data_IF_306795640182
#
_entry.id   IF_306795640182
#
_cell.length_a   1.000
_cell.length_b   1.000
_cell.length_c   1.000
_cell.angle_alpha   90.00
_cell.angle_beta   90.00
_cell.angle_gamma   90.00
#
_symmetry.space_group_name_H-M   'P 1'
#
loop_
_entity.id
_entity.type
_entity.pdbx_description
1 polymer ?
#
# COMPACT_ATOMS: atom_id res chain seq x y z
N UNK A 1 -79.20 -20.59 11.67
CA UNK A 1 -80.63 -20.20 12.15
C UNK A 1 -80.85 -18.87 11.76
N UNK A 2 -80.73 -17.68 10.87
CA UNK A 2 -81.66 -16.99 10.29
C UNK A 2 -81.27 -16.28 9.01
N UNK A 3 -82.28 -15.93 8.47
CA UNK A 3 -82.56 -14.90 7.67
C UNK A 3 -82.47 -13.76 7.26
N UNK A 4 -81.43 -12.71 6.17
CA UNK A 4 -82.33 -11.82 5.35
C UNK A 4 -81.29 -11.19 4.75
N UNK A 5 -81.40 -11.61 3.36
CA UNK A 5 -81.97 -10.97 2.29
C UNK A 5 -80.71 -10.55 1.56
N UNK A 6 -79.69 -10.93 0.25
CA UNK A 6 -79.37 -10.61 -0.61
C UNK A 6 -80.32 -10.99 -1.22
N UNK A 7 -80.58 -10.04 -2.16
CA UNK A 7 -80.84 -10.40 -4.19
C UNK A 7 -81.75 -9.05 -4.55
N UNK A 8 -81.35 -9.28 -5.82
CA UNK A 8 -81.76 -8.41 -6.73
C UNK A 8 -81.49 -7.07 -7.05
N UNK A 9 -79.96 -6.89 -7.69
CA UNK A 9 -79.92 -5.90 -8.91
C UNK A 9 -79.32 -6.90 -9.72
N UNK A 10 -79.86 -7.93 -10.61
CA UNK A 10 -79.56 -8.16 -11.65
C UNK A 10 -80.19 -7.24 -12.82
N UNK A 11 -79.41 -6.76 -13.88
CA UNK A 11 -79.67 -6.41 -14.80
C UNK A 11 -78.23 -5.68 -15.37
N UNK A 12 -77.59 -6.33 -16.27
CA UNK A 12 -76.93 -6.47 -17.85
C UNK A 12 -75.54 -4.57 -17.60
N UNK A 13 -74.79 -5.20 -17.51
CA UNK A 13 -73.60 -4.98 -18.71
C UNK A 13 -72.54 -5.06 -19.10
N UNK A 14 -72.01 -6.68 -19.62
CA UNK A 14 -71.01 -6.85 -20.29
C UNK A 14 -69.82 -7.17 -19.90
N UNK A 15 -69.46 -8.56 -20.06
CA UNK A 15 -68.23 -8.72 -20.39
C UNK A 15 -67.69 -8.15 -21.64
N UNK A 16 -67.39 -6.48 -21.41
CA UNK A 16 -66.63 -6.17 -22.40
C UNK A 16 -64.95 -7.30 -22.69
N UNK A 17 -65.37 -8.05 -23.47
CA UNK A 17 -63.90 -9.15 -24.25
C UNK A 17 -63.25 -8.20 -24.14
N UNK A 18 -61.96 -8.41 -23.53
CA UNK A 18 -60.65 -7.24 -22.81
C UNK A 18 -60.23 -7.26 -24.68
N UNK A 19 -60.08 -6.52 -25.03
CA UNK A 19 -60.09 -5.71 -26.49
C UNK A 19 -58.25 -6.38 -26.98
N UNK A 20 -58.21 -6.96 -27.74
CA UNK A 20 -56.72 -7.69 -27.74
C UNK A 20 -55.99 -6.70 -28.10
N UNK A 21 -55.37 -5.44 -27.26
CA UNK A 21 -54.84 -4.62 -28.08
C UNK A 21 -53.03 -4.53 -27.64
N UNK A 22 -52.27 -4.71 -28.89
CA UNK A 22 -51.07 -5.05 -29.25
C UNK A 22 -50.35 -3.45 -28.63
N UNK A 23 -51.05 -2.69 -28.61
CA UNK A 23 -50.39 -1.47 -27.82
C UNK A 23 -49.30 -1.37 -27.10
N UNK A 24 -48.30 -1.40 -27.17
CA UNK A 24 -47.19 -1.14 -25.76
C UNK A 24 -47.49 0.01 -24.91
N UNK A 25 -47.70 -0.49 -23.21
CA UNK A 25 -48.28 0.51 -22.00
C UNK A 25 -47.70 1.59 -22.53
N UNK A 26 -48.67 2.93 -22.27
CA UNK A 26 -48.59 4.11 -22.22
C UNK A 26 -47.71 4.70 -20.72
N UNK A 27 -46.60 3.73 -20.54
CA UNK A 27 -45.72 4.53 -19.30
C UNK A 27 -44.39 5.01 -19.77
N UNK A 28 -44.15 6.01 -18.89
CA UNK A 28 -42.79 6.81 -19.24
C UNK A 28 -41.17 5.99 -19.40
N UNK A 29 -41.40 4.46 -18.54
CA UNK A 29 -40.33 3.61 -18.70
C UNK A 29 -40.63 3.04 -19.91
N UNK A 30 -41.57 2.83 -20.16
CA UNK A 30 -41.66 2.07 -21.77
C UNK A 30 -41.85 2.78 -22.89
N UNK A 31 -41.87 4.13 -22.77
CA UNK A 31 -41.85 5.16 -23.96
C UNK A 31 -40.40 5.85 -23.77
N UNK A 32 -39.56 5.20 -23.07
CA UNK A 32 -38.69 6.35 -22.87
C UNK A 32 -38.74 7.80 -22.50
N UNK A 33 -39.21 7.48 -22.14
CA UNK A 33 -39.69 9.14 -21.22
C UNK A 33 -39.47 9.50 -19.96
N UNK A 34 -38.52 8.95 -19.53
CA UNK A 34 -38.31 9.19 -17.82
C UNK A 34 -37.82 10.44 -17.55
N UNK A 35 -37.39 10.97 -16.78
CA UNK A 35 -37.01 11.99 -16.71
C UNK A 35 -35.77 11.95 -16.04
N UNK A 36 -35.12 12.81 -17.09
CA UNK A 36 -33.71 12.72 -17.48
C UNK A 36 -32.85 14.02 -17.41
N UNK A 37 -31.45 13.89 -16.92
CA UNK A 37 -31.34 15.35 -17.07
C UNK A 37 -29.83 15.46 -18.16
N UNK A 38 -29.82 16.45 -18.78
CA UNK A 38 -28.96 16.38 -20.12
C UNK A 38 -27.57 17.66 -19.84
N UNK A 39 -26.84 17.35 -19.16
CA UNK A 39 -26.09 17.91 -18.97
C UNK A 39 -25.17 18.45 -20.42
N UNK A 40 -26.07 19.78 -21.01
CA UNK A 40 -25.46 20.61 -22.26
C UNK A 40 -24.37 21.48 -21.77
N UNK A 41 -23.03 20.87 -22.04
CA UNK A 41 -21.83 21.56 -21.55
C UNK A 41 -21.58 22.97 -22.67
N UNK A 42 -21.83 23.88 -21.72
CA UNK A 42 -21.43 25.45 -22.19
C UNK A 42 -20.78 26.26 -21.83
N UNK A 43 -19.67 27.29 -21.73
CA UNK A 43 -19.38 28.10 -21.69
C UNK A 43 -19.19 28.42 -19.92
N UNK A 44 -20.55 28.63 -20.29
CA UNK A 44 -21.16 29.32 -18.89
C UNK A 44 -21.18 28.39 -17.62
N UNK A 45 -21.39 26.55 -17.92
CA UNK A 45 -21.39 25.88 -16.75
C UNK A 45 -20.24 25.34 -16.96
N UNK A 46 -19.08 25.36 -18.29
CA UNK A 46 -17.55 24.26 -17.88
C UNK A 46 -16.73 25.57 -17.32
N UNK A 47 -16.70 26.98 -17.70
CA UNK A 47 -15.27 27.81 -17.16
C UNK A 47 -15.64 27.61 -15.82
N UNK A 48 -16.41 28.17 -15.11
CA UNK A 48 -16.30 27.99 -13.59
C UNK A 48 -16.25 27.11 -12.86
N UNK A 49 -16.60 26.05 -13.66
CA UNK A 49 -15.89 24.51 -13.05
C UNK A 49 -14.54 24.59 -12.72
N UNK A 50 -13.63 24.71 -14.23
CA UNK A 50 -12.59 24.55 -14.10
C UNK A 50 -11.56 25.39 -13.34
N UNK A 51 -11.96 26.61 -13.10
CA UNK A 51 -11.79 27.44 -12.22
C UNK A 51 -11.91 27.15 -11.02
N UNK A 52 -13.01 26.27 -10.36
CA UNK A 52 -13.39 26.07 -9.01
C UNK A 52 -12.84 24.97 -8.71
N UNK A 53 -12.25 24.17 -9.48
CA UNK A 53 -11.48 22.50 -9.03
C UNK A 53 -9.92 23.32 -9.26
N UNK A 54 -9.64 24.03 -10.10
CA UNK A 54 -8.44 24.50 -9.75
C UNK A 54 -7.87 25.40 -8.58
N UNK A 55 -9.00 26.13 -7.89
CA UNK A 55 -8.33 27.51 -6.63
C UNK A 55 -8.86 26.06 -5.75
N UNK A 56 -9.72 24.94 -5.50
CA UNK A 56 -9.65 23.80 -4.24
C UNK A 56 -9.21 23.06 -4.30
N UNK A 57 -8.50 22.59 -5.90
CA UNK A 57 -7.27 21.47 -5.86
C UNK A 57 -5.88 22.40 -5.41
N UNK A 58 -5.15 22.68 -6.01
CA UNK A 58 -4.17 23.99 -6.14
C UNK A 58 -3.62 24.01 -4.59
N UNK A 59 -4.61 24.99 -3.05
CA UNK A 59 -4.11 24.55 -1.85
C UNK A 59 -4.18 23.19 -1.16
N UNK A 60 -4.98 22.51 -1.89
CA UNK A 60 -4.90 21.36 -1.00
C UNK A 60 -3.89 20.33 -1.34
N UNK A 61 -3.09 20.76 -2.59
CA UNK A 61 -1.93 20.15 -2.87
C UNK A 61 -0.96 20.59 -2.29
N UNK A 62 -1.39 21.69 -1.83
CA UNK A 62 0.25 22.69 -1.41
C UNK A 62 0.52 22.49 -0.14
N UNK A 63 -1.12 22.04 0.58
CA UNK A 63 -1.09 21.91 1.83
C UNK A 63 -0.73 20.25 2.13
N UNK A 64 -0.96 18.97 1.32
CA UNK A 64 -0.74 17.81 1.04
C UNK A 64 0.90 18.13 1.05
N UNK A 65 1.96 18.87 0.23
CA UNK A 65 2.97 18.92 0.08
C UNK A 65 3.68 19.18 1.24
N UNK A 66 3.26 19.91 1.86
CA UNK A 66 4.01 20.58 2.93
C UNK A 66 3.65 19.72 4.04
N UNK A 67 2.54 19.25 4.36
CA UNK A 67 2.45 17.78 5.67
C UNK A 67 3.86 17.04 5.14
N UNK A 68 3.42 16.78 4.16
CA UNK A 68 4.72 15.42 3.38
C UNK A 68 5.90 15.92 3.76
N UNK A 69 6.42 16.95 3.88
CA UNK A 69 7.51 17.47 3.98
C UNK A 69 7.72 17.50 5.27
N UNK A 70 6.69 17.97 5.97
CA UNK A 70 6.90 17.68 7.72
C UNK A 70 7.63 16.39 8.19
N UNK A 71 7.85 15.40 7.40
CA UNK A 71 7.95 14.23 8.21
C UNK A 71 9.72 14.05 8.17
N UNK A 72 10.12 13.61 9.24
CA UNK A 72 11.22 13.44 9.44
C UNK A 72 11.56 12.39 9.09
N UNK A 73 12.65 11.50 8.27
CA UNK A 73 12.67 10.53 7.86
C UNK A 73 14.15 10.37 7.44
N UNK A 74 15.26 8.85 7.84
CA UNK A 74 16.25 8.47 7.59
C UNK A 74 16.19 7.03 7.53
N UNK A 75 16.72 7.07 6.26
CA UNK A 75 16.97 5.31 5.39
C UNK A 75 18.18 5.18 5.41
N UNK A 76 19.17 4.20 5.64
CA UNK A 76 20.26 3.51 5.77
C UNK A 76 19.76 2.02 5.17
N UNK A 77 20.61 1.75 3.72
CA UNK A 77 20.77 0.68 3.70
C UNK A 77 21.81 0.15 3.68
N UNK A 78 21.91 -0.95 4.57
CA UNK A 78 22.63 -2.29 5.42
C UNK A 78 23.15 -3.14 4.93
N UNK A 79 22.61 -3.55 3.17
CA UNK A 79 22.75 -4.82 2.26
C UNK A 79 24.21 -5.35 2.88
N UNK A 80 25.28 -4.82 2.39
CA UNK A 80 26.69 -5.03 2.28
C UNK A 80 27.59 -4.70 3.69
N UNK A 81 26.59 -4.19 4.84
CA UNK A 81 27.24 -4.06 6.15
C UNK A 81 28.53 -5.48 6.61
N UNK A 82 28.16 -6.47 5.98
CA UNK A 82 28.60 -7.23 6.21
C UNK A 82 29.97 -7.76 5.64
N UNK A 83 30.10 -7.10 4.33
CA UNK A 83 31.08 -7.10 3.07
C UNK A 83 32.42 -6.77 3.28
N UNK A 84 33.45 -7.83 3.85
CA UNK A 84 34.80 -7.03 3.81
C UNK A 84 35.09 -6.33 3.14
N UNK A 85 34.68 -5.81 1.53
CA UNK A 85 35.43 -4.85 0.59
C UNK A 85 34.83 -3.51 0.73
N UNK A 86 33.42 -3.81 1.81
CA UNK A 86 32.62 -2.15 2.08
C UNK A 86 32.50 -1.58 3.20
N UNK A 87 32.83 -2.47 4.35
CA UNK A 87 32.61 -2.25 6.02
C UNK A 87 33.76 -2.92 6.40
N UNK A 88 33.93 -3.01 7.84
CA UNK A 88 35.09 -3.42 8.71
C UNK A 88 34.47 -3.98 9.47
N UNK A 89 35.62 -5.07 10.37
CA UNK A 89 35.37 -5.44 11.53
C UNK A 89 36.07 -4.83 12.87
N UNK A 90 36.56 -3.74 12.79
CA UNK A 90 37.04 -3.13 13.51
C UNK A 90 36.96 -1.72 14.06
N UNK A 91 36.81 -0.82 13.04
CA UNK A 91 36.65 0.35 12.96
C UNK A 91 35.15 0.84 11.85
N UNK A 92 34.24 2.07 12.71
CA UNK A 92 33.26 2.61 11.82
C UNK A 92 33.87 2.84 10.40
N UNK A 93 33.09 2.80 9.01
CA UNK A 93 33.63 3.12 8.11
C UNK A 93 32.36 3.71 7.15
N UNK A 94 32.83 5.22 6.80
CA UNK A 94 31.59 5.70 6.65
C UNK A 94 30.32 4.70 4.80
N UNK A 95 29.35 4.68 5.38
CA UNK A 95 28.62 4.63 4.14
C UNK A 95 28.24 5.30 2.85
N UNK A 96 28.32 4.81 1.82
CA UNK A 96 27.94 5.35 0.50
C UNK A 96 26.96 6.34 0.33
N UNK A 97 27.65 7.40 -0.02
CA UNK A 97 26.07 9.06 -0.20
C UNK A 97 24.54 8.23 -0.71
N UNK A 98 24.81 7.69 -2.02
CA UNK A 98 23.66 6.46 -2.39
C UNK A 98 22.94 5.66 -2.16
N UNK A 99 22.86 5.09 -0.25
CA UNK A 99 23.02 4.60 0.65
C UNK A 99 22.04 5.05 1.75
N UNK A 100 22.19 6.07 1.62
CA UNK A 100 21.57 7.16 2.66
C UNK A 100 20.87 7.81 2.04
N UNK A 101 19.38 7.95 2.32
CA UNK A 101 18.52 9.15 2.51
C UNK A 101 18.20 9.54 3.51
N UNK A 102 17.86 11.42 3.40
CA UNK A 102 17.37 11.64 4.76
C UNK A 102 16.98 12.98 4.30
N UNK A 103 15.67 13.24 4.95
CA UNK A 103 14.47 14.31 4.57
C UNK A 103 14.25 14.42 6.65
N UNK A 104 14.74 16.12 6.59
CA UNK A 104 15.09 16.55 8.09
C UNK A 104 13.87 18.22 7.89
N UNK A 105 12.65 17.83 8.42
CA UNK A 105 12.01 19.17 8.13
C UNK A 105 12.61 20.45 8.99
N UNK A 106 13.31 21.33 8.62
CA UNK A 106 13.90 22.40 9.49
C UNK A 106 14.96 22.05 10.62
N UNK A 107 16.34 21.32 9.87
CA UNK A 107 17.07 20.41 10.22
C UNK A 107 17.99 21.24 11.32
N UNK A 108 18.05 20.75 12.77
CA UNK A 108 19.33 21.79 13.41
C UNK A 108 20.46 21.88 13.36
N UNK A 109 20.95 20.74 12.33
CA UNK A 109 22.42 20.40 12.24
C UNK A 109 22.18 19.98 10.76
N UNK A 110 23.08 20.72 9.84
CA UNK A 110 22.93 20.49 8.52
C UNK A 110 24.27 19.49 7.90
N UNK A 111 24.24 17.85 8.48
CA UNK A 111 25.20 16.98 7.99
C UNK A 111 25.24 16.43 6.36
N UNK A 112 25.87 16.58 5.76
CA UNK A 112 25.67 16.48 3.92
C UNK A 112 26.47 14.79 4.22
N UNK A 113 27.18 14.03 5.41
CA UNK A 113 27.41 12.59 5.68
C UNK A 113 27.75 12.50 6.86
N UNK A 114 26.73 11.50 7.71
CA UNK A 114 27.34 11.39 8.82
C UNK A 114 27.14 10.08 9.37
N UNK A 115 26.67 9.16 8.34
CA UNK A 115 26.35 7.56 8.81
C UNK A 115 27.48 6.80 8.62
N UNK A 116 27.66 5.50 9.94
CA UNK A 116 28.92 4.92 9.44
C UNK A 116 28.31 3.84 9.83
N UNK A 117 29.06 2.59 9.34
CA UNK A 117 28.93 1.10 9.28
C UNK A 117 30.10 0.29 10.17
N UNK A 118 29.89 -0.95 10.98
CA UNK A 118 30.70 -1.93 11.33
C UNK A 118 29.83 -3.01 11.64
N UNK A 119 30.90 -4.31 11.14
CA UNK A 119 30.21 -5.58 11.60
C UNK A 119 31.04 -6.37 12.58
N UNK A 120 30.55 -6.90 13.47
CA UNK A 120 31.14 -7.90 13.99
C UNK A 120 30.22 -9.36 14.24
N UNK A 121 31.24 -10.43 14.04
CA UNK A 121 31.09 -11.67 14.02
C UNK A 121 31.19 -12.18 15.68
N UNK A 122 30.17 -13.09 15.84
CA UNK A 122 30.17 -13.91 17.09
C UNK A 122 30.03 -15.24 16.45
N UNK A 123 30.95 -16.27 17.31
CA UNK A 123 30.84 -17.68 17.33
C UNK A 123 30.43 -18.22 18.09
N UNK A 124 29.30 -18.47 17.78
CA UNK A 124 28.31 -19.10 19.44
C UNK A 124 28.43 -21.29 18.90
N UNK A 125 28.96 -21.79 20.17
CA UNK A 125 28.69 -23.05 19.91
C UNK A 125 27.03 -23.51 20.55
N UNK A 126 26.26 -23.94 19.47
CA UNK A 126 25.06 -24.42 19.61
C UNK A 126 24.77 -25.89 19.63
N UNK A 127 24.67 -27.04 20.39
CA UNK A 127 24.17 -28.18 19.93
C UNK A 127 25.95 -28.95 19.32
N UNK A 128 26.88 -28.55 20.29
CA UNK A 128 28.34 -29.16 19.43
C UNK A 128 28.17 -28.67 17.91
N UNK A 129 27.78 -27.42 17.28
CA UNK A 129 28.17 -26.65 15.90
C UNK A 129 28.39 -25.48 15.96
N UNK A 130 29.26 -24.52 15.53
CA UNK A 130 29.52 -23.27 15.49
C UNK A 130 28.68 -22.64 14.95
N UNK A 131 27.79 -21.71 15.23
CA UNK A 131 26.95 -21.12 14.78
C UNK A 131 27.78 -19.65 14.50
N UNK A 132 27.71 -18.85 13.49
CA UNK A 132 28.85 -17.69 13.66
C UNK A 132 27.52 -16.71 13.04
N UNK A 133 27.29 -15.54 14.15
CA UNK A 133 26.29 -14.64 14.02
C UNK A 133 27.23 -12.97 13.97
N UNK A 134 26.14 -12.90 12.22
CA UNK A 134 26.61 -11.29 12.68
C UNK A 134 25.75 -10.40 12.30
N UNK A 135 26.67 -9.18 13.72
CA UNK A 135 25.95 -8.08 14.04
C UNK A 135 26.20 -6.92 13.13
N UNK A 136 25.57 -6.14 12.36
CA UNK A 136 25.82 -4.69 11.71
C UNK A 136 25.40 -3.92 12.79
N UNK A 137 26.37 -3.23 13.00
CA UNK A 137 26.57 -1.97 13.91
C UNK A 137 26.55 -0.60 12.74
N UNK A 138 25.13 0.05 13.07
CA UNK A 138 25.29 1.33 12.51
C UNK A 138 24.66 2.31 13.43
N UNK A 139 25.77 3.73 12.76
CA UNK A 139 26.28 4.64 13.45
C UNK A 139 25.89 5.95 12.81
N UNK A 140 24.81 7.02 13.01
CA UNK A 140 24.37 8.13 12.20
C UNK A 140 23.79 8.92 13.32
N UNK A 141 23.60 10.69 12.54
CA UNK A 141 23.10 11.60 13.35
C UNK A 141 21.68 12.08 12.87
N UNK A 142 20.41 12.21 14.02
CA UNK A 142 19.95 12.65 13.62
C UNK A 142 20.00 14.30 14.10
N UNK A 143 19.51 14.45 12.95
CA UNK A 143 19.69 16.07 12.86
C UNK A 143 18.07 17.01 13.31
N UNK A 144 17.31 16.49 13.37
CA UNK A 144 16.06 16.92 14.12
C UNK A 144 16.05 16.25 14.95
N UNK A 145 14.91 16.76 15.91
CA UNK A 145 14.21 15.89 17.01
C UNK A 145 12.49 15.17 16.34
N UNK A 146 13.02 13.70 16.63
CA UNK A 146 11.63 12.99 15.96
C UNK A 146 10.58 13.05 17.12
N UNK A 147 9.37 13.68 16.95
CA UNK A 147 7.98 13.32 17.86
C UNK A 147 7.57 12.44 17.76
N UNK A 148 6.75 11.91 19.19
CA UNK A 148 6.42 10.77 18.63
C UNK A 148 4.66 10.76 18.19
N UNK A 149 4.83 9.90 17.19
CA UNK A 149 5.00 8.28 17.49
C UNK A 149 6.31 8.26 16.22
N UNK A 150 7.63 7.70 16.89
CA UNK A 150 8.68 7.55 16.01
C UNK A 150 8.84 5.84 15.93
N UNK A 151 8.91 5.37 14.54
CA UNK A 151 8.54 4.53 13.54
C UNK A 151 10.31 3.87 13.27
N UNK A 152 10.20 3.09 13.19
CA UNK A 152 11.38 1.96 12.62
C UNK A 152 10.80 0.74 11.90
N UNK A 153 10.99 0.76 10.37
CA UNK A 153 10.79 0.31 9.47
C UNK A 153 11.69 -0.67 9.06
N UNK A 154 12.09 -1.61 8.22
CA UNK A 154 13.07 -2.44 7.38
C UNK A 154 11.97 -2.25 6.17
N UNK A 155 12.80 -1.84 5.10
CA UNK A 155 12.64 -1.87 3.75
C UNK A 155 13.49 -2.98 2.93
N UNK A 156 12.72 -3.52 2.16
CA UNK A 156 13.33 -4.57 1.04
C UNK A 156 12.79 -4.30 -0.22
N UNK A 157 13.70 -4.51 -1.28
CA UNK A 157 13.62 -3.93 -2.75
C UNK A 157 13.35 -5.09 -3.54
N UNK A 158 13.25 -5.71 -4.54
CA UNK A 158 12.83 -6.74 -5.53
C UNK A 158 12.95 -7.80 -4.92
N UNK A 159 11.54 -7.88 -3.89
CA UNK A 159 11.02 -8.88 -2.69
C UNK A 159 9.41 -9.35 -3.56
N UNK A 160 9.13 -10.20 -4.34
CA UNK A 160 7.89 -10.21 -4.94
C UNK A 160 6.97 -10.71 -3.88
N UNK A 161 6.23 -10.15 -2.73
CA UNK A 161 5.22 -10.88 -2.04
C UNK A 161 3.99 -10.87 -2.95
N UNK A 162 3.57 -10.34 -3.74
CA UNK A 162 2.50 -10.05 -4.81
C UNK A 162 2.53 -11.14 -5.83
N UNK A 163 3.29 -12.28 -5.74
CA UNK A 163 3.81 -12.98 -7.08
C UNK A 163 2.37 -13.97 -7.17
N UNK A 164 1.38 -14.37 -7.81
CA UNK A 164 0.14 -15.03 -7.48
C UNK A 164 0.92 -16.33 -6.76
N UNK A 165 1.86 -17.41 -6.96
CA UNK A 165 1.78 -18.61 -6.11
C UNK A 165 2.32 -17.99 -4.39
N UNK A 166 2.94 -16.76 -4.21
CA UNK A 166 3.54 -16.65 -3.14
C UNK A 166 2.16 -16.07 -2.13
N UNK A 167 1.35 -15.16 -2.85
CA UNK A 167 0.13 -14.63 -2.16
C UNK A 167 -0.53 -15.76 -1.78
N UNK A 168 -0.63 -16.28 -2.68
CA UNK A 168 -1.61 -18.05 -2.63
C UNK A 168 -1.05 -19.71 -1.88
N UNK A 169 0.26 -19.34 -1.17
CA UNK A 169 0.77 -20.24 -0.50
C UNK A 169 0.80 -19.90 1.10
N UNK A 170 -0.32 -19.69 1.70
CA UNK A 170 -0.47 -20.10 3.22
C UNK A 170 -2.10 -20.72 2.96
N UNK A 171 -2.09 -21.38 3.99
CA UNK A 171 -3.76 -22.03 5.11
C UNK A 171 -4.08 -21.52 5.77
N UNK A 172 -5.31 -20.51 5.53
CA UNK A 172 -5.90 -19.97 6.80
C UNK A 172 -6.35 -21.24 7.77
N UNK A 173 -6.67 -22.19 7.91
CA UNK A 173 -7.37 -23.25 9.01
C UNK A 173 -5.97 -23.19 9.85
N UNK A 174 -4.73 -23.43 9.47
CA UNK A 174 -3.69 -23.50 10.26
C UNK A 174 -3.44 -22.99 10.51
N UNK A 175 -3.52 -21.21 10.49
CA UNK A 175 -3.61 -19.82 10.95
C UNK A 175 -4.21 -19.65 11.99
N UNK A 176 -5.81 -20.51 11.70
CA UNK A 176 -6.84 -20.09 13.30
C UNK A 176 -6.59 -20.96 13.74
N UNK A 177 -5.70 -21.90 13.84
CA UNK A 177 -5.52 -22.53 14.46
C UNK A 177 -5.36 -24.15 14.98
N UNK A 178 -6.02 -24.67 13.96
CA UNK A 178 -6.74 -26.25 13.49
C UNK A 178 -5.94 -26.79 13.06
N UNK A 179 -6.36 -28.47 13.20
CA UNK A 179 -5.32 -29.34 13.10
C UNK A 179 -5.61 -30.00 11.90
N UNK A 180 -4.89 -29.74 10.73
CA UNK A 180 -5.27 -29.85 9.35
C UNK A 180 -4.51 -30.86 8.85
N UNK A 181 -4.89 -32.24 8.39
CA UNK A 181 -4.18 -33.61 8.09
C UNK A 181 -3.23 -32.81 7.00
N UNK A 182 -1.96 -33.95 6.75
CA UNK A 182 -1.08 -33.20 5.45
C UNK A 182 -1.92 -33.88 4.51
N UNK A 183 -2.83 -34.85 3.60
CA UNK A 183 -3.93 -35.28 2.84
C UNK A 183 -4.10 -33.69 2.33
N UNK A 184 -4.88 -33.32 3.33
CA UNK A 184 -5.41 -32.18 2.78
C UNK A 184 -4.55 -31.06 2.49
N UNK A 185 -3.56 -30.32 2.75
CA UNK A 185 -2.64 -29.89 2.67
C UNK A 185 -1.66 -29.89 1.32
N UNK A 186 -1.40 -31.32 1.30
CA UNK A 186 -0.49 -31.39 -0.06
C UNK A 186 -1.47 -31.40 -1.42
N UNK A 187 -2.97 -31.72 -1.26
CA UNK A 187 -3.89 -31.64 -2.41
C UNK A 187 -4.64 -30.40 -2.55
N UNK A 188 -3.71 -29.50 -1.29
CA UNK A 188 -4.49 -28.27 -1.75
C UNK A 188 -3.19 -26.87 -2.48
N UNK A 189 -3.57 -26.32 -3.59
CA UNK A 189 -2.20 -25.59 -3.60
C UNK A 189 -1.98 -24.38 -2.97
N UNK A 190 -2.99 -24.19 -1.63
CA UNK A 190 -3.09 -23.19 -0.49
C UNK A 190 -1.58 -23.38 0.15
N UNK A 191 -0.90 -24.62 0.10
CA UNK A 191 0.23 -24.70 0.90
C UNK A 191 1.47 -25.11 0.15
N UNK A 192 1.36 -25.49 -1.28
CA UNK A 192 2.47 -25.59 -1.96
C UNK A 192 3.45 -25.19 -2.30
N UNK A 193 4.75 -25.09 -2.69
CA UNK A 193 5.50 -26.31 -2.57
C UNK A 193 5.54 -26.71 -0.90
N UNK A 194 5.06 -26.21 0.26
CA UNK A 194 5.68 -25.81 1.60
C UNK A 194 4.93 -26.50 2.42
N UNK A 195 3.84 -27.40 2.23
CA UNK A 195 3.06 -27.97 3.03
C UNK A 195 3.54 -29.27 3.50
N UNK A 196 4.62 -30.08 3.61
CA UNK A 196 4.92 -31.04 3.96
C UNK A 196 6.33 -31.53 3.77
N UNK A 197 7.46 -31.60 4.87
CA UNK A 197 8.47 -32.18 4.47
C UNK A 197 8.83 -33.44 4.01
N UNK A 198 9.84 -33.74 3.60
CA UNK A 198 11.00 -34.95 3.24
C UNK A 198 10.10 -36.27 3.71
N UNK A 199 10.11 -36.19 5.05
CA UNK A 199 9.74 -37.35 5.91
C UNK A 199 7.67 -37.55 5.62
N UNK A 200 7.07 -36.64 5.10
CA UNK A 200 5.60 -36.37 4.86
C UNK A 200 5.27 -35.73 6.55
N UNK A 201 5.87 -35.29 7.60
CA UNK A 201 5.42 -34.20 8.61
C UNK A 201 4.86 -32.99 7.88
N UNK A 202 3.74 -32.53 8.38
CA UNK A 202 3.01 -30.73 8.11
C UNK A 202 4.05 -30.24 8.79
N UNK A 203 4.21 -29.05 7.96
CA UNK A 203 5.17 -28.24 8.23
C UNK A 203 4.16 -26.71 9.07
N UNK A 204 4.09 -26.38 9.56
CA UNK A 204 3.74 -25.46 10.57
C UNK A 204 4.38 -24.36 10.71
N UNK A 205 3.79 -22.88 10.35
CA UNK A 205 2.85 -22.37 9.25
C UNK A 205 3.23 -23.11 8.13
N UNK A 206 2.61 -23.56 7.07
CA UNK A 206 2.77 -24.18 5.87
C UNK A 206 2.59 -22.78 5.24
N UNK A 207 3.80 -23.42 3.87
CA UNK A 207 3.48 -22.26 2.77
C UNK A 207 4.79 -21.06 2.48
N UNK A 208 4.54 -20.36 1.25
CA UNK A 208 6.10 -19.99 1.04
C UNK A 208 6.08 -18.32 1.65
N UNK A 209 4.98 -18.37 1.99
CA UNK A 209 4.59 -16.55 2.57
C UNK A 209 5.49 -16.71 4.59
N UNK A 210 5.13 -18.08 5.09
CA UNK A 210 5.53 -18.09 6.17
C UNK A 210 7.16 -18.39 6.30
N UNK A 211 7.30 -19.48 5.34
CA UNK A 211 8.96 -19.92 5.39
C UNK A 211 9.82 -18.35 5.07
N UNK A 212 9.44 -18.13 4.07
CA UNK A 212 10.52 -16.86 3.71
C UNK A 212 10.28 -15.28 4.77
N UNK A 213 10.10 -15.10 6.33
CA UNK A 213 9.45 -14.68 7.18
C UNK A 213 11.25 -13.87 7.43
N UNK A 214 10.92 -12.67 7.09
CA UNK A 214 11.73 -11.97 7.88
C UNK A 214 12.70 -11.85 9.13
N UNK A 215 14.13 -12.03 9.11
CA UNK A 215 14.45 -12.52 10.23
C UNK A 215 16.09 -11.92 10.76
N UNK A 216 15.97 -10.94 10.23
CA UNK A 216 16.84 -9.79 11.19
C UNK A 216 16.53 -9.16 12.09
N UNK A 217 17.14 -9.65 13.25
CA UNK A 217 16.85 -8.88 14.51
C UNK A 217 17.39 -7.46 14.70
N UNK A 218 16.63 -6.53 14.47
CA UNK A 218 16.68 -5.01 14.69
C UNK A 218 16.86 -4.37 16.07
N UNK A 219 17.72 -3.70 16.72
CA UNK A 219 17.44 -3.52 18.07
C UNK A 219 17.16 -1.91 18.45
N UNK A 220 17.19 -1.94 19.79
CA UNK A 220 16.88 -0.37 19.77
C UNK A 220 17.84 0.77 19.66
N UNK A 221 17.90 1.85 18.83
CA UNK A 221 18.89 2.43 18.89
C UNK A 221 19.38 3.12 20.26
N UNK A 222 20.69 3.43 20.57
CA UNK A 222 21.33 3.89 21.51
C UNK A 222 22.05 5.38 21.14
N UNK A 223 21.95 6.16 21.75
CA UNK A 223 22.24 8.05 22.29
C UNK A 223 23.38 7.42 22.96
N UNK A 224 24.52 7.94 21.86
CA UNK A 224 25.90 8.10 21.95
C UNK A 224 26.11 9.34 22.32
N UNK A 225 25.68 10.35 21.48
CA UNK A 225 26.03 11.99 22.16
C UNK A 225 25.36 12.68 21.45
N UNK A 226 24.77 13.36 22.52
CA UNK A 226 23.81 14.45 22.86
C UNK A 226 24.30 16.20 21.96
N UNK A 227 23.67 16.59 21.71
CA UNK A 227 23.95 17.78 20.48
C UNK A 227 24.25 18.93 21.16
N UNK A 228 25.58 19.32 20.96
CA UNK A 228 26.11 20.36 21.76
C UNK A 228 27.40 19.36 23.42
N UNK A 229 27.10 18.29 23.69
CA UNK A 229 28.31 17.92 24.84
C UNK A 229 29.13 16.55 24.30
N UNK A 230 29.87 16.98 25.64
CA UNK A 230 31.22 15.72 25.41
C UNK A 230 30.38 14.48 25.70
N UNK A 231 30.43 13.27 24.97
CA UNK A 231 29.84 12.16 25.50
C UNK A 231 29.00 11.53 26.07
N UNK A 232 27.16 12.03 26.02
CA UNK A 232 25.94 11.00 26.33
C UNK A 232 26.61 10.26 27.07
N UNK A 233 25.73 9.75 28.52
CA UNK A 233 26.04 8.27 29.21
C UNK A 233 25.07 7.58 27.62
N UNK A 234 25.48 6.28 27.50
CA UNK A 234 24.79 5.45 26.45
C UNK A 234 23.14 5.47 26.98
N UNK A 235 22.15 5.94 26.48
CA UNK A 235 21.18 6.25 26.28
C UNK A 235 20.15 5.25 25.71
N UNK A 236 19.77 4.23 25.74
CA UNK A 236 18.95 3.44 24.88
C UNK A 236 17.36 3.78 25.02
N UNK A 237 17.19 4.20 23.58
CA UNK A 237 15.64 5.12 22.96
C UNK A 237 15.39 3.30 23.00
N UNK A 238 14.32 3.20 23.82
CA UNK A 238 13.32 2.12 23.79
C UNK A 238 12.21 2.13 22.75
N UNK A 239 11.96 0.98 22.04
CA UNK A 239 11.22 1.07 21.02
C UNK A 239 10.73 -0.42 21.22
N UNK A 240 9.48 -0.39 21.01
CA UNK A 240 8.41 -1.64 21.45
C UNK A 240 8.24 -2.20 19.90
N UNK A 241 8.80 -3.90 20.12
CA UNK A 241 8.11 -4.83 18.57
C UNK A 241 6.33 -5.11 19.17
N UNK A 242 5.48 -4.19 20.07
CA UNK A 242 4.03 -4.15 20.25
C UNK A 242 3.39 -3.41 19.78
N UNK A 243 1.69 -3.89 19.20
CA UNK A 243 1.40 -2.54 18.34
C UNK A 243 1.70 -1.99 17.12
N UNK A 244 2.58 -3.27 16.30
CA UNK A 244 3.24 -2.94 14.93
C UNK A 244 1.77 -3.94 14.02
N UNK A 245 1.46 -4.48 14.90
CA UNK A 245 0.10 -5.46 13.85
C UNK A 245 -0.95 -4.39 14.32
N UNK A 246 -2.04 -4.70 12.94
CA UNK A 246 -3.31 -3.94 13.07
C UNK A 246 -3.86 -4.75 14.12
N UNK A 247 -4.95 -4.41 14.85
CA UNK A 247 -5.76 -5.12 15.93
C UNK A 247 -6.20 -6.11 15.64
N UNK A 248 -7.01 -5.88 14.13
CA UNK A 248 -7.81 -6.86 13.57
C UNK A 248 -7.39 -7.92 13.15
N UNK A 249 -5.65 -7.87 13.17
CA UNK A 249 -5.06 -8.98 12.52
C UNK A 249 -4.98 -10.17 13.17
N UNK A 250 -5.17 -9.33 14.75
CA UNK A 250 -4.88 -10.85 15.68
C UNK A 250 -5.94 -11.79 15.18
N UNK A 251 -7.64 -11.36 14.55
CA UNK A 251 -8.41 -11.86 15.03
C UNK A 251 -8.19 -13.45 13.91
N UNK A 252 -7.46 -13.39 12.93
CA UNK A 252 -6.57 -14.05 12.30
C UNK A 252 -5.95 -15.55 12.83
N UNK A 253 -5.53 -15.09 13.53
CA UNK A 253 -4.55 -15.69 14.58
C UNK A 253 -5.48 -16.72 15.89
N UNK A 254 -5.29 -18.26 15.48
CA UNK A 254 -5.66 -18.58 16.90
C UNK A 254 -4.52 -19.75 17.24
N UNK A 255 -5.00 -20.07 18.82
CA UNK A 255 -4.28 -20.78 19.34
C UNK A 255 -3.98 -22.54 18.55
N UNK A 256 -2.76 -22.62 18.74
CA UNK A 256 -2.76 -24.25 17.64
C UNK A 256 -3.30 -25.30 18.11
N UNK A 257 -3.63 -25.99 17.81
CA UNK A 257 -4.37 -27.48 18.34
C UNK A 257 -3.20 -28.71 17.95
N UNK A 258 -2.32 -28.54 17.45
CA UNK A 258 -1.36 -29.52 16.83
C UNK A 258 -0.43 -29.73 18.02
N UNK A 259 -0.21 -30.83 17.82
CA UNK A 259 0.80 -31.93 18.72
C UNK A 259 2.32 -31.32 18.21
N UNK A 260 3.25 -30.81 18.51
CA UNK A 260 4.43 -30.66 18.48
C UNK A 260 5.35 -31.73 17.63
N UNK A 261 4.87 -33.02 18.36
CA UNK A 261 5.59 -34.68 17.28
C UNK A 261 5.12 -34.57 15.86
N UNK A 262 4.07 -34.35 15.22
CA UNK A 262 3.60 -34.50 14.39
C UNK A 262 3.94 -33.22 13.39
N UNK A 263 4.22 -31.83 13.91
CA UNK A 263 4.83 -30.48 12.47
C UNK A 263 6.18 -30.75 12.78
N UNK A 264 6.79 -29.82 11.90
CA UNK A 264 8.08 -29.23 11.99
C UNK A 264 7.68 -27.80 11.66
N UNK A 265 8.92 -27.09 11.64
CA UNK A 265 9.26 -25.80 11.69
C UNK A 265 9.59 -25.39 10.17
N UNK A 266 8.74 -24.67 9.17
CA UNK A 266 9.22 -24.55 7.69
C UNK A 266 10.97 -24.70 7.70
N UNK A 267 11.15 -24.99 6.14
CA UNK A 267 13.03 -25.10 6.31
C UNK A 267 14.08 -23.84 6.39
N UNK A 268 13.14 -22.55 6.03
CA UNK A 268 14.29 -21.50 6.62
C UNK A 268 13.91 -20.98 7.78
N UNK A 269 13.48 -21.53 8.79
CA UNK A 269 13.12 -21.21 10.10
C UNK A 269 14.44 -22.23 11.14
N UNK A 270 15.04 -23.19 10.27
CA UNK A 270 15.58 -24.14 10.99
C UNK A 270 16.88 -23.34 12.36
N UNK A 271 17.50 -22.40 11.72
CA UNK A 271 18.15 -21.57 12.94
C UNK A 271 17.43 -20.94 14.31
N UNK A 272 16.27 -20.78 13.85
CA UNK A 272 15.44 -20.60 15.21
C UNK A 272 14.77 -21.68 15.45
N UNK A 273 14.38 -22.76 14.98
CA UNK A 273 14.24 -24.39 15.69
C UNK A 273 14.80 -25.25 15.33
N UNK A 274 16.31 -25.62 15.55
CA UNK A 274 17.60 -26.65 15.16
C UNK A 274 16.67 -27.82 15.75
N UNK A 275 16.24 -28.33 16.67
CA UNK A 275 15.62 -29.24 17.10
C UNK A 275 14.34 -29.41 16.65
N UNK A 276 13.47 -28.81 15.70
CA UNK A 276 12.43 -29.08 15.63
C UNK A 276 11.19 -27.99 16.59
N UNK A 277 9.96 -28.35 16.56
CA UNK A 277 8.88 -28.26 17.76
C UNK A 277 8.92 -28.94 18.77
N UNK A 278 8.75 -28.23 19.72
CA UNK A 278 9.12 -28.63 21.13
C UNK A 278 7.44 -28.01 21.75
N UNK A 279 6.73 -28.79 23.04
CA UNK A 279 6.05 -28.33 23.75
C UNK A 279 5.81 -26.28 24.00
N UNK A 280 7.58 -26.21 24.56
CA UNK A 280 7.29 -25.17 25.22
C UNK A 280 8.00 -23.75 24.13
N UNK A 281 8.46 -24.25 22.69
CA UNK A 281 9.07 -23.32 21.98
C UNK A 281 7.81 -23.53 20.78
N UNK A 282 7.05 -23.64 20.71
CA UNK A 282 5.84 -24.05 19.63
C UNK A 282 5.19 -22.43 19.61
N UNK A 283 5.59 -21.88 18.70
CA UNK A 283 4.99 -20.49 18.30
C UNK A 283 3.55 -20.29 18.31
N UNK A 284 3.47 -18.99 19.10
CA UNK A 284 1.95 -17.97 19.40
C UNK A 284 2.16 -17.47 18.62
N UNK A 285 1.69 -17.74 17.11
CA UNK A 285 1.16 -17.07 16.41
C UNK A 285 0.30 -15.21 16.65
N UNK A 286 -0.87 -15.69 17.26
CA UNK A 286 -1.21 -14.81 18.01
C UNK A 286 -0.60 -13.34 18.46
N UNK A 287 0.35 -14.07 19.47
CA UNK A 287 1.16 -12.62 20.04
C UNK A 287 2.55 -11.89 18.85
N UNK A 288 3.07 -12.93 18.10
CA UNK A 288 4.14 -12.56 17.57
C UNK A 288 3.70 -11.64 16.44
N UNK A 289 3.53 -10.06 16.54
CA UNK A 289 3.05 -9.32 16.34
C UNK A 289 3.90 -9.10 14.73
N UNK A 290 5.54 -9.43 14.45
CA UNK A 290 6.51 -9.35 13.27
C UNK A 290 5.77 -10.13 12.47
N UNK A 291 5.30 -11.70 12.83
CA UNK A 291 5.00 -12.75 12.14
C UNK A 291 3.51 -11.87 11.11
N UNK A 292 2.73 -11.40 11.99
CA UNK A 292 1.73 -11.21 11.21
C UNK A 292 1.51 -10.19 10.12
N UNK A 293 2.94 -8.77 10.61
CA UNK A 293 3.12 -7.78 9.45
C UNK A 293 3.54 -8.49 8.29
N UNK A 294 4.36 -9.30 8.75
CA UNK A 294 4.97 -10.09 7.40
C UNK A 294 3.51 -10.71 6.43
N UNK A 295 2.88 -11.40 6.81
CA UNK A 295 2.20 -12.51 6.74
C UNK A 295 0.80 -11.50 5.99
N UNK A 296 0.85 -10.58 6.48
CA UNK A 296 0.04 -9.37 5.25
C UNK A 296 1.13 -8.92 4.40
N UNK A 297 0.31 -9.74 3.58
CA UNK A 297 1.64 -9.37 1.79
C UNK A 297 1.51 -7.74 1.35
N UNK A 298 2.33 -7.43 0.72
CA UNK A 298 2.81 -6.02 0.04
C UNK A 298 2.47 -5.83 -1.54
N UNK A 299 1.98 -5.10 -1.73
CA UNK A 299 1.20 -4.92 -3.49
C UNK A 299 2.58 -4.33 -4.65
N UNK A 300 3.49 -4.09 -3.70
CA UNK A 300 4.79 -3.38 -4.63
C UNK A 300 6.46 -4.57 -4.31
N UNK A 301 7.00 -4.70 -5.21
CA UNK A 301 8.60 -5.02 -4.54
C UNK A 301 9.31 -4.54 -3.74
N UNK A 302 9.23 -3.55 -4.31
CA UNK A 302 9.86 -2.32 -2.51
C UNK A 302 8.49 -1.82 -1.54
N UNK A 303 8.93 -2.26 -0.51
CA UNK A 303 7.96 -2.21 0.39
C UNK A 303 8.74 -1.93 1.78
N UNK A 304 8.01 -1.27 2.31
CA UNK A 304 8.46 -1.23 4.15
C UNK A 304 7.53 -1.67 5.11
N UNK A 305 7.99 -2.71 6.33
CA UNK A 305 7.31 -3.10 7.39
C UNK A 305 7.26 -2.72 8.57
N UNK A 306 6.66 -2.64 9.34
CA UNK A 306 7.09 -1.47 11.02
C UNK A 306 7.77 -3.16 11.91
N UNK A 307 8.32 -2.79 12.30
CA UNK A 307 9.26 -3.58 13.04
C UNK A 307 9.46 -3.49 14.71
N UNK A 308 9.32 -2.11 15.02
CA UNK A 308 9.86 -1.56 15.84
C UNK A 308 8.62 0.02 16.24
N UNK A 309 7.86 0.56 16.74
CA UNK A 309 7.65 2.05 17.80
C UNK A 309 7.87 2.23 18.99
N UNK A 310 8.20 3.76 18.68
CA UNK A 310 7.81 4.35 20.18
C UNK A 310 6.64 5.70 20.26
N UNK A 311 5.48 5.67 20.95
CA UNK A 311 4.38 6.28 21.03
C UNK A 311 4.41 7.64 22.42
N UNK A 312 5.92 7.26 23.01
CA UNK A 312 4.83 8.61 24.08
C UNK A 312 6.27 9.55 24.09
N UNK A 313 7.82 9.27 24.22
CA UNK A 313 8.96 9.67 23.73
C UNK A 313 9.55 10.43 23.23
N UNK A 314 10.12 11.47 22.76
CA UNK A 314 10.53 12.33 21.87
C UNK A 314 12.29 11.55 21.50
N UNK A 315 12.65 11.49 20.38
CA UNK A 315 14.27 10.95 19.80
C UNK A 315 14.78 12.44 19.44
N UNK A 316 15.50 12.78 20.42
CA UNK A 316 16.43 13.64 19.88
C UNK A 316 17.46 13.67 18.65
N UNK A 317 17.54 15.13 19.03
CA UNK A 317 18.66 15.31 17.74
C UNK A 317 20.13 15.20 17.91
N UNK A 318 21.11 13.76 17.62
CA UNK A 318 22.03 13.16 18.53
C UNK A 318 22.85 12.25 17.77
N UNK A 319 23.85 11.93 18.10
CA UNK A 319 24.39 10.79 17.10
C UNK A 319 24.04 9.03 18.05
N UNK A 320 23.22 8.29 17.17
CA UNK A 320 22.83 6.91 17.56
C UNK A 320 23.90 6.18 16.99
N UNK A 321 23.75 4.75 17.61
CA UNK A 321 23.93 3.85 17.46
C UNK A 321 22.90 2.63 17.24
N UNK A 322 22.73 1.90 16.37
CA UNK A 322 21.96 0.60 15.68
C UNK A 322 22.02 -0.57 15.18
N UNK A 323 22.16 -1.86 16.49
CA UNK A 323 22.45 -2.64 16.01
C UNK A 323 21.63 -3.86 15.46
N UNK A 324 22.02 -4.79 14.52
CA UNK A 324 20.89 -5.52 13.58
C UNK A 324 22.16 -6.90 13.48
N UNK A 325 21.00 -7.82 13.91
CA UNK A 325 21.53 -9.08 13.49
C UNK A 325 21.52 -9.26 12.29
N UNK A 326 22.31 -10.00 11.56
CA UNK A 326 21.99 -9.79 9.78
C UNK A 326 21.62 -11.50 9.68
N UNK A 327 20.44 -11.63 9.25
CA UNK A 327 19.58 -13.56 9.19
C UNK A 327 19.36 -13.49 8.04
N UNK A 328 18.95 -12.14 7.57
CA UNK A 328 17.97 -12.45 6.24
C UNK A 328 18.81 -12.62 4.72
N UNK A 329 19.37 -13.07 3.97
CA UNK A 329 20.24 -12.56 3.08
C UNK A 329 19.22 -12.07 1.86
N UNK A 330 19.68 -10.98 1.04
CA UNK A 330 18.92 -10.09 -0.22
C UNK A 330 19.93 -10.23 -1.10
N UNK A 331 21.04 -10.31 -0.84
CA UNK A 331 22.12 -10.62 -2.24
C UNK A 331 21.81 -11.83 -3.21
N UNK A 332 21.60 -12.72 -3.06
CA UNK A 332 21.20 -14.05 -3.84
C UNK A 332 20.05 -13.52 -4.58
N UNK A 333 19.15 -12.73 -4.61
CA UNK A 333 18.03 -12.46 -5.43
C UNK A 333 18.44 -11.02 -5.96
N UNK A 334 19.25 -10.37 -5.77
CA UNK A 334 19.64 -9.23 -6.33
C UNK A 334 18.73 -7.82 -5.48
N UNK A 335 18.44 -7.88 -4.23
CA UNK A 335 17.27 -6.87 -3.52
C UNK A 335 18.59 -6.45 -2.77
N UNK A 336 17.64 -5.22 -1.84
CA UNK A 336 18.63 -4.61 -0.53
C UNK A 336 17.35 -4.57 0.62
N UNK A 337 17.97 -4.58 1.41
CA UNK A 337 17.48 -4.02 2.71
C UNK A 337 18.25 -2.54 3.51
N UNK A 338 17.12 -1.96 3.88
CA UNK A 338 17.59 -1.19 4.53
C UNK A 338 16.76 -0.54 6.12
N UNK A 339 17.05 0.12 6.75
CA UNK A 339 16.77 0.98 7.75
C UNK A 339 15.39 1.84 7.30
N UNK A 340 14.46 2.25 7.74
CA UNK A 340 13.76 3.67 7.85
C UNK A 340 13.06 3.69 9.46
N UNK A 341 13.61 4.59 9.57
CA UNK A 341 13.51 5.69 10.68
C UNK A 341 11.96 6.82 10.41
N UNK A 342 11.47 6.79 10.54
CA UNK A 342 10.08 8.13 10.18
C UNK A 342 9.02 8.39 11.38
N UNK A 343 8.64 9.67 11.13
CA UNK A 343 7.61 9.97 11.95
C UNK A 343 6.51 9.74 11.08
N UNK A 344 5.34 10.13 11.72
CA UNK A 344 4.25 10.35 10.66
C UNK A 344 3.72 11.64 10.56
N UNK A 345 2.81 12.12 10.04
CA UNK A 345 1.54 13.38 9.84
C UNK A 345 0.75 12.89 9.69
N UNK A 346 -0.75 13.36 9.91
CA UNK A 346 -1.93 13.10 9.72
C UNK A 346 -2.12 12.21 8.54
N UNK A 347 -1.12 12.45 7.30
CA UNK A 347 -1.53 12.03 5.84
C UNK A 347 -0.91 10.68 5.97
N UNK A 348 0.31 10.59 6.79
CA UNK A 348 0.99 8.86 7.33
C UNK A 348 2.46 9.66 7.05
N UNK A 349 2.87 8.78 6.49
CA UNK A 349 4.40 8.84 6.02
C UNK A 349 5.05 9.70 4.62
N UNK A 350 6.41 10.31 4.61
CA UNK A 350 6.77 11.18 3.65
C UNK A 350 6.23 10.46 1.96
N UNK A 351 5.25 11.17 0.89
CA UNK A 351 4.93 11.03 -0.21
C UNK A 351 4.98 12.25 -0.95
N UNK A 352 4.75 12.85 -1.21
CA UNK A 352 4.72 14.27 -2.32
C UNK A 352 4.40 14.09 -3.86
N UNK A 353 3.72 12.65 -3.76
CA UNK A 353 3.10 12.66 -4.92
C UNK A 353 1.87 13.21 -5.03
N UNK A 354 0.92 12.28 -4.06
CA UNK A 354 -0.19 13.14 -4.13
C UNK A 354 -0.87 14.79 -4.23
N UNK A 355 0.37 14.88 -3.20
CA UNK A 355 0.26 16.57 -3.31
C UNK A 355 0.64 17.53 -4.88
N UNK A 356 1.71 16.53 -5.24
CA UNK A 356 2.12 16.80 -6.83
C UNK A 356 1.05 16.82 -7.94
N UNK A 357 0.24 15.82 -7.31
CA UNK A 357 -0.48 15.60 -8.70
C UNK A 357 -1.41 16.02 -8.42
N UNK A 358 -2.28 16.42 -7.17
CA UNK A 358 -3.37 17.82 -7.31
C UNK A 358 -3.04 19.56 -7.49
N UNK A 359 -1.58 19.51 -7.52
CA UNK A 359 -0.93 21.16 -7.62
C UNK A 359 -1.50 20.60 -9.59
N UNK A 360 -0.55 19.70 -9.98
CA UNK A 360 -0.75 19.61 -11.50
C UNK A 360 -1.55 20.00 -11.92
N UNK A 361 -2.78 19.12 -11.49
CA UNK A 361 -4.28 18.61 -12.09
C UNK A 361 -5.22 20.06 -12.12
N UNK A 362 -4.56 21.13 -10.72
CA UNK A 362 -4.97 22.07 -10.39
C UNK A 362 -4.50 23.38 -11.35
N UNK A 363 -3.27 22.94 -11.71
CA UNK A 363 -2.64 23.70 -12.33
C UNK A 363 -3.07 23.67 -13.92
N UNK A 364 -3.19 22.54 -14.04
CA UNK A 364 -3.83 22.57 -16.01
C UNK A 364 -5.13 22.87 -16.06
N UNK A 365 -6.28 22.82 -15.14
CA UNK A 365 -7.68 23.42 -14.72
C UNK A 365 -7.58 24.42 -14.77
N UNK A 366 -6.92 25.42 -14.19
CA UNK A 366 -6.50 26.94 -14.10
C UNK A 366 -6.05 27.37 -15.89
N UNK A 367 -5.07 26.01 -16.25
CA UNK A 367 -4.32 26.76 -17.93
C UNK A 367 -5.69 26.93 -18.82
N UNK A 368 -6.43 25.61 -18.54
CA UNK A 368 -7.28 25.07 -19.90
C UNK A 368 -8.53 26.37 -19.60
N UNK A 369 -8.65 26.50 -18.40
CA UNK A 369 -9.77 27.56 -18.03
C UNK A 369 -9.41 28.86 -18.54
N UNK A 370 -8.34 29.54 -18.20
CA UNK A 370 -7.73 30.28 -19.28
C UNK A 370 -7.84 30.80 -21.02
N UNK A 371 -6.92 29.24 -20.99
CA UNK A 371 -7.53 29.24 -22.55
C UNK A 371 -9.08 29.17 -23.27
N UNK A 372 -9.86 28.58 -22.94
CA UNK A 372 -11.15 28.47 -23.10
C UNK A 372 -11.78 29.68 -22.97
N UNK A 373 -11.29 30.14 -21.92
CA UNK A 373 -11.72 31.78 -21.68
C UNK A 373 -11.62 32.82 -22.91
N UNK A 374 -10.26 32.78 -22.92
CA UNK A 374 -9.61 33.59 -24.16
C UNK A 374 -10.12 33.23 -25.43
N UNK A 375 -10.33 31.93 -25.86
CA UNK A 375 -11.43 31.92 -27.21
C UNK A 375 -12.43 31.94 -26.68
N UNK A 376 -13.06 31.71 -25.72
CA UNK A 376 -14.93 32.24 -25.74
C UNK A 376 -14.75 33.53 -26.08
N UNK A 377 -13.74 34.50 -25.87
CA UNK A 377 -13.93 36.33 -26.04
C UNK A 377 -13.47 36.98 -27.11
N UNK A 378 -12.46 35.75 -27.90
CA UNK A 378 -11.67 36.20 -28.87
C UNK A 378 -12.83 35.95 -30.16
N UNK A 379 -13.35 34.43 -30.43
CA UNK A 379 -13.94 34.03 -30.89
C UNK A 379 -15.41 33.46 -30.66
N UNK A 380 -16.39 34.05 -30.01
CA UNK A 380 -17.38 33.75 -29.49
C UNK A 380 -18.49 33.06 -30.42
N UNK A 381 -19.22 31.32 -30.02
CA UNK A 381 -19.59 31.32 -31.29
C UNK A 381 -21.24 31.56 -30.22
N UNK A 382 -22.24 31.47 -31.29
CA UNK A 382 -23.36 31.48 -30.90
C UNK A 382 -24.02 29.95 -30.34
N UNK A 383 -24.61 29.75 -29.63
CA UNK A 383 -25.18 28.41 -28.79
C UNK A 383 -26.04 27.87 -29.94
N UNK A 384 -26.55 26.62 -30.34
CA UNK A 384 -27.38 26.05 -31.44
C UNK A 384 -27.29 27.07 -32.47
N UNK A 385 -26.08 27.69 -33.28
CA UNK A 385 -25.74 28.17 -34.86
C UNK A 385 -26.29 26.95 -36.04
N UNK A 386 -27.41 27.34 -36.46
CA UNK A 386 -27.79 26.26 -38.06
C UNK A 386 -26.59 26.34 -38.86
N UNK A 387 -25.79 27.36 -38.72
CA UNK A 387 -25.20 27.50 -39.90
C UNK A 387 -23.75 26.62 -39.78
N UNK A 388 -23.84 25.84 -38.95
CA UNK A 388 -22.37 24.77 -38.73
C UNK A 388 -23.43 23.05 -38.90
N UNK A 389 -24.66 23.03 -38.79
CA UNK A 389 -25.14 22.10 -39.05
C UNK A 389 -24.91 21.41 -40.73
N UNK A 390 -24.18 19.81 -40.29
CA UNK A 390 -23.85 19.31 -41.84
C UNK A 390 -24.49 19.66 -43.56
N UNK A 391 -25.60 19.57 -43.34
CA UNK A 391 -26.88 20.01 -44.24
C UNK A 391 -26.62 20.96 -44.98
N UNK A 392 -26.62 21.97 -43.93
CA UNK A 392 -26.47 23.53 -44.21
C UNK A 392 -25.74 24.32 -45.11
N UNK A 393 -24.07 23.53 -45.46
CA UNK A 393 -23.30 23.70 -45.74
C UNK A 393 -23.24 22.67 -47.43
N UNK A 394 -23.90 22.17 -47.42
CA UNK A 394 -23.90 20.93 -48.58
C UNK A 394 -23.67 21.71 -50.07
N UNK A 395 -23.34 21.22 -51.01
CA UNK A 395 -23.33 22.00 -52.09
C UNK A 395 -24.55 22.31 -52.96
N UNK A 396 -24.83 23.67 -53.14
CA UNK A 396 -26.34 24.35 -54.03
C UNK A 396 -26.58 23.33 -54.91
N UNK A 397 -27.32 23.24 -54.74
CA UNK A 397 -28.65 21.97 -55.48
C UNK A 397 -28.65 23.06 -56.90
N UNK A 398 -27.84 22.51 -57.95
CA UNK A 398 -27.95 22.81 -59.38
C UNK A 398 -29.19 23.40 -59.49
N UNK A 399 -30.00 24.43 -59.43
CA UNK A 399 -31.21 25.31 -59.98
C UNK A 399 -31.53 24.15 -61.49
N UNK A 400 -32.04 23.04 -61.58
CA UNK A 400 -31.79 22.61 -62.86
C UNK A 400 -33.15 23.82 -63.64
N UNK A 401 -32.76 24.98 -64.46
CA UNK A 401 -33.08 25.89 -65.65
C UNK A 401 -33.90 24.36 -66.65
N UNK A 402 -35.19 24.33 -66.51
CA UNK A 402 -36.18 23.89 -67.57
C UNK A 402 -35.67 24.72 -68.90
N UNK A 403 -34.90 24.35 -69.77
CA UNK A 403 -34.92 24.87 -71.27
C UNK A 403 -36.29 24.42 -71.72
N UNK A 404 -36.93 25.38 -71.95
CA UNK A 404 -38.09 25.36 -73.34
C UNK A 404 -37.48 24.92 -74.28
N UNK A 405 -37.41 23.81 -75.22
CA UNK A 405 -37.78 23.77 -76.70
C UNK A 405 -38.20 23.86 -77.14
N UNK A 406 -38.64 24.66 -78.04
CA UNK A 406 -40.01 24.66 -79.02
C UNK A 406 -38.64 24.47 -79.83
N UNK A 407 -39.00 23.82 -81.30
CA UNK A 407 -38.00 23.65 -82.47
C UNK A 407 -38.93 22.60 -83.53
N UNK A 408 -39.60 23.02 -84.26
CA UNK A 408 -40.09 22.46 -85.38
C UNK A 408 -39.33 21.28 -85.98
N UNK A 409 -39.98 20.55 -86.88
CA UNK A 409 -39.42 18.99 -87.22
C UNK A 409 -40.50 18.02 -87.82
#
# INVERSE_FOLDING_TARGET
>A
MSRTSEDNDHDAQRDKKKEKNRRPGNTAFKQQRLKAWQPILTPKTVLPLFFAVGIVFAPIGGLLLWASEQVQELVIDYTLCADPGQSSSTDFVRIPVNKVQKNFYKPTVETKQDAQWKYTNTTSTVNGRPITNTTCTLKFQLEADMKPPVLLYYRLTNFYQNHRRYVKSVNEDQLQGKDVPASSLDTSDSCSPLAVDSNGKIIYPCGLMANSLFNDTIFSPILVQKRGGTSAQEETYNMTNKGIAWSTDKDRYGPTTYDPSKIVPPPNWINKFPNGYTAENLPVLREWEEFQVWMRTAGLPTFSKLARRNDTTTMPSGVYTLDILMNFPVVEYGGTKSIVLSTRTVMGGKNPFLGIAYVIVGGLCVLLGVIFTARHLFKPRKLGDHTYLSWENGPAIASATGRDLHGSG
#
